data_IF_520112742030
#
_entry.id   IF_520112742030
#
_cell.length_a   1.000
_cell.length_b   1.000
_cell.length_c   1.000
_cell.angle_alpha   90.00
_cell.angle_beta   90.00
_cell.angle_gamma   90.00
#
_symmetry.space_group_name_H-M   'P 1'
#
loop_
_entity.id
_entity.type
_entity.pdbx_description
1 polymer ?
#
# COMPACT_ATOMS: atom_id res chain seq x y z
N UNK A 1 -4.55 3.92 -16.17
CA UNK A 1 -5.77 4.94 -14.90
C UNK A 1 -5.98 3.81 -14.19
N UNK A 2 -5.92 4.00 -12.70
CA UNK A 2 -6.39 3.23 -11.81
C UNK A 2 -7.23 2.77 -11.84
N UNK A 3 -7.49 1.21 -11.62
CA UNK A 3 -8.56 0.47 -11.56
C UNK A 3 -9.31 0.53 -10.29
N UNK A 4 -10.45 1.52 -10.48
CA UNK A 4 -11.05 1.35 -9.56
C UNK A 4 -12.64 0.18 -9.01
N UNK A 5 -12.39 -0.62 -8.00
CA UNK A 5 -13.34 -1.49 -7.90
C UNK A 5 -14.69 -1.27 -7.54
N UNK A 6 -15.72 -2.41 -7.58
CA UNK A 6 -16.94 -1.97 -7.47
C UNK A 6 -18.02 -1.49 -8.49
N UNK A 7 -17.02 -1.56 -9.90
CA UNK A 7 -17.67 -0.99 -11.15
C UNK A 7 -18.12 -2.00 -11.74
N UNK A 8 -17.11 -2.77 -11.93
CA UNK A 8 -17.43 -3.92 -12.73
C UNK A 8 -16.91 -5.18 -11.74
N UNK A 9 -17.82 -6.04 -11.74
CA UNK A 9 -17.65 -7.37 -11.16
C UNK A 9 -16.46 -8.07 -11.41
N UNK A 10 -17.02 -8.44 -12.72
CA UNK A 10 -15.53 -9.26 -13.51
C UNK A 10 -14.40 -9.14 -14.08
N UNK A 11 -14.32 -7.29 -14.39
CA UNK A 11 -13.50 -6.73 -14.23
C UNK A 11 -12.24 -6.56 -13.01
N UNK A 12 -13.12 -6.28 -11.46
CA UNK A 12 -13.03 -6.56 -10.25
C UNK A 12 -12.08 -8.38 -10.51
N UNK A 13 -13.23 -9.37 -10.09
CA UNK A 13 -12.65 -10.47 -9.83
C UNK A 13 -11.12 -11.00 -10.97
N UNK A 14 -11.04 -10.33 -12.05
CA UNK A 14 -9.89 -10.76 -13.10
C UNK A 14 -8.50 -9.76 -12.28
N UNK A 15 -8.90 -9.04 -11.90
CA UNK A 15 -7.86 -7.88 -10.99
C UNK A 15 -7.21 -8.69 -9.76
N UNK A 16 -8.42 -8.99 -9.16
CA UNK A 16 -8.05 -9.54 -8.12
C UNK A 16 -7.65 -10.98 -7.81
N UNK A 17 -7.73 -11.79 -8.79
CA UNK A 17 -7.47 -13.20 -9.68
C UNK A 17 -5.42 -12.70 -9.80
N UNK A 18 -5.32 -11.62 -10.47
CA UNK A 18 -4.28 -11.41 -11.32
C UNK A 18 -3.09 -10.85 -9.97
N UNK A 19 -3.23 -10.28 -8.73
CA UNK A 19 -2.71 -9.45 -7.52
C UNK A 19 -2.56 -11.16 -6.99
N UNK A 20 -3.39 -12.51 -7.17
CA UNK A 20 -2.85 -13.59 -6.12
C UNK A 20 -1.68 -14.15 -6.54
N UNK A 21 -1.17 -14.20 -7.80
CA UNK A 21 -0.30 -13.96 -8.57
C UNK A 21 1.15 -13.93 -8.38
N UNK A 22 1.56 -12.51 -7.44
CA UNK A 22 2.91 -12.34 -6.87
C UNK A 22 3.15 -13.27 -5.73
N UNK A 23 2.05 -14.40 -5.06
CA UNK A 23 2.90 -15.27 -4.81
C UNK A 23 4.00 -16.20 -5.60
N UNK A 24 4.00 -16.34 -6.72
CA UNK A 24 4.96 -17.07 -7.53
C UNK A 24 6.01 -15.98 -7.61
N UNK A 25 6.35 -14.73 -7.96
CA UNK A 25 7.20 -13.75 -8.19
C UNK A 25 7.50 -12.19 -8.21
N UNK A 26 6.94 -11.50 -7.51
CA UNK A 26 6.57 -9.87 -7.41
C UNK A 26 7.24 -9.12 -8.85
N UNK A 27 8.56 -9.97 -8.88
CA UNK A 27 9.14 -9.21 -10.12
C UNK A 27 9.12 -9.74 -11.59
N UNK A 28 8.17 -11.44 -11.28
CA UNK A 28 7.83 -12.24 -12.63
C UNK A 28 6.23 -10.87 -12.70
N UNK A 29 5.72 -10.68 -11.83
CA UNK A 29 4.27 -10.36 -12.20
C UNK A 29 4.39 -8.67 -12.17
N UNK A 30 5.47 -7.79 -12.27
CA UNK A 30 6.06 -6.61 -12.37
C UNK A 30 5.99 -6.50 -13.76
N UNK A 31 6.95 -7.44 -14.62
CA UNK A 31 7.31 -7.97 -15.79
C UNK A 31 6.58 -7.94 -16.48
N UNK A 32 5.34 -8.79 -16.24
CA UNK A 32 4.18 -8.94 -16.69
C UNK A 32 3.06 -7.89 -17.31
N UNK A 33 3.23 -7.21 -16.24
CA UNK A 33 1.97 -5.82 -15.92
C UNK A 33 2.64 -4.63 -17.00
N UNK A 34 4.06 -4.56 -17.10
CA UNK A 34 4.43 -3.92 -17.53
C UNK A 34 4.55 -3.79 -19.26
N UNK A 35 4.83 -5.25 -19.61
CA UNK A 35 4.42 -5.90 -21.19
C UNK A 35 2.91 -5.76 -21.44
N UNK A 36 2.07 -6.21 -20.14
CA UNK A 36 0.79 -6.24 -20.43
C UNK A 36 -0.47 -5.55 -18.89
N UNK A 37 -0.48 -4.18 -19.41
CA UNK A 37 -1.10 -3.08 -18.35
C UNK A 37 -2.51 -3.34 -17.82
N UNK A 38 -3.26 -4.78 -18.25
CA UNK A 38 -3.88 -4.99 -17.71
C UNK A 38 -4.96 -6.60 -17.87
N UNK A 39 -5.91 -7.71 -16.98
CA UNK A 39 -6.21 -8.38 -16.89
C UNK A 39 -6.51 -8.74 -18.50
N UNK A 40 -6.92 -7.83 -19.30
CA UNK A 40 -7.64 -7.77 -20.51
C UNK A 40 -6.29 -7.83 -21.68
N UNK A 41 -5.52 -6.75 -21.42
CA UNK A 41 -4.49 -7.12 -22.13
C UNK A 41 -3.76 -8.60 -21.91
N UNK A 42 -3.89 -9.09 -20.47
CA UNK A 42 -2.77 -10.59 -20.71
C UNK A 42 -3.87 -10.98 -21.27
N UNK A 43 -5.21 -11.23 -21.36
CA UNK A 43 -5.95 -12.43 -21.83
C UNK A 43 -5.89 -12.09 -23.57
N UNK A 44 -6.11 -10.95 -24.27
CA UNK A 44 -5.69 -10.53 -25.76
C UNK A 44 -4.83 -11.31 -25.77
N UNK A 45 -3.33 -11.25 -25.50
CA UNK A 45 -1.99 -11.27 -26.12
C UNK A 45 -2.04 -12.65 -26.80
N UNK A 46 -1.52 -12.54 -28.19
CA UNK A 46 -1.41 -13.65 -28.73
C UNK A 46 0.02 -14.29 -28.44
N UNK A 47 0.49 -15.70 -28.57
CA UNK A 47 1.31 -16.72 -27.71
C UNK A 47 2.76 -16.04 -28.16
N UNK A 48 3.25 -15.38 -27.46
CA UNK A 48 4.84 -15.23 -27.94
C UNK A 48 6.10 -15.28 -26.40
N UNK A 49 7.64 -15.92 -26.65
CA UNK A 49 7.88 -16.92 -25.91
C UNK A 49 8.60 -16.55 -24.96
N UNK A 50 9.25 -17.96 -23.62
CA UNK A 50 10.35 -17.76 -23.62
C UNK A 50 9.63 -17.80 -21.74
N UNK A 51 8.34 -17.42 -21.38
CA UNK A 51 7.68 -17.72 -20.05
C UNK A 51 6.15 -18.26 -20.27
N UNK A 52 5.65 -18.50 -21.58
CA UNK A 52 4.50 -19.27 -21.98
C UNK A 52 3.71 -19.88 -21.01
N UNK A 53 4.32 -21.34 -20.23
CA UNK A 53 3.65 -21.77 -18.87
C UNK A 53 2.97 -21.07 -18.24
N UNK A 54 3.90 -20.18 -17.52
CA UNK A 54 3.07 -19.90 -16.40
C UNK A 54 2.19 -18.68 -17.07
N UNK A 55 2.27 -17.85 -17.70
CA UNK A 55 1.12 -16.90 -18.52
C UNK A 55 0.26 -17.62 -19.26
N UNK A 56 0.28 -18.45 -19.51
CA UNK A 56 -0.74 -19.71 -19.97
C UNK A 56 -1.66 -20.13 -18.50
N UNK A 57 -1.17 -20.16 -17.65
CA UNK A 57 -2.02 -20.30 -16.36
C UNK A 57 -2.13 -19.59 -15.90
N UNK A 58 -1.95 -18.50 -15.69
CA UNK A 58 -2.54 -17.04 -15.17
C UNK A 58 -3.65 -16.82 -16.56
N UNK A 59 -3.65 -17.06 -17.68
CA UNK A 59 -4.46 -16.82 -18.72
C UNK A 59 -5.95 -17.38 -18.52
N UNK A 60 -6.01 -18.82 -17.90
CA UNK A 60 -6.65 -19.75 -17.95
C UNK A 60 -7.63 -19.27 -16.65
N UNK A 61 -6.44 -18.78 -15.36
CA UNK A 61 -7.25 -18.22 -13.96
C UNK A 61 -7.82 -17.07 -14.34
N UNK A 62 -7.62 -16.15 -15.45
CA UNK A 62 -8.05 -14.70 -15.32
C UNK A 62 -9.35 -14.97 -16.62
N UNK A 63 -9.58 -16.09 -17.21
CA UNK A 63 -10.62 -16.47 -17.97
C UNK A 63 -11.83 -17.13 -17.59
N UNK A 64 -11.24 -17.18 -16.35
CA UNK A 64 -12.48 -18.40 -15.28
C UNK A 64 -11.92 -17.82 -14.14
N UNK A 65 -12.31 -16.82 -13.44
CA UNK A 65 -12.07 -16.08 -12.15
C UNK A 65 -12.65 -16.78 -11.61
N UNK A 66 -11.81 -16.64 -10.45
CA UNK A 66 -12.93 -17.30 -8.58
C UNK A 66 -13.85 -15.92 -8.38
N UNK A 67 -14.90 -16.55 -8.42
CA UNK A 67 -15.62 -15.29 -7.37
C UNK A 67 -14.84 -14.81 -6.22
N UNK A 68 -15.40 -13.80 -5.92
CA UNK A 68 -14.65 -12.89 -4.75
C UNK A 68 -16.01 -12.19 -4.48
N UNK A 69 -16.30 -12.28 -2.91
CA UNK A 69 -16.49 -11.35 -2.15
C UNK A 69 -15.73 -10.08 -1.12
N UNK A 70 -16.18 -9.15 -1.72
CA UNK A 70 -15.52 -7.87 -1.04
C UNK A 70 -16.18 -8.25 0.65
N UNK A 71 -14.90 -8.27 1.46
CA UNK A 71 -15.43 -7.67 2.82
C UNK A 71 -16.34 -6.86 2.84
N UNK A 72 -16.92 -6.76 3.90
CA UNK A 72 -18.57 -5.37 3.85
C UNK A 72 -17.58 -3.92 4.14
N UNK A 73 -18.21 -2.90 3.84
CA UNK A 73 -17.53 -2.03 4.45
C UNK A 73 -16.07 -1.46 3.61
N UNK A 74 -15.24 -2.61 3.16
CA UNK A 74 -14.51 -2.26 2.41
C UNK A 74 -14.34 -1.38 1.06
N UNK A 75 -15.44 -1.78 0.56
CA UNK A 75 -15.90 -0.54 -0.68
C UNK A 75 -16.78 0.00 -0.04
N UNK A 76 -16.98 1.16 -0.12
CA UNK A 76 -17.96 2.04 0.58
C UNK A 76 -17.37 3.71 0.06
N UNK A 77 -17.90 4.62 0.84
CA UNK A 77 -17.65 6.05 0.18
C UNK A 77 -16.43 6.72 -0.16
N UNK A 78 -15.66 5.95 0.40
CA UNK A 78 -14.19 6.09 -0.71
C UNK A 78 -14.05 4.83 -1.01
N UNK A 79 -13.54 4.93 -2.84
CA UNK A 79 -13.05 4.14 -3.17
C UNK A 79 -11.80 3.74 -2.88
N UNK A 80 -12.33 1.96 -3.43
CA UNK A 80 -11.01 1.17 -3.29
C UNK A 80 -10.43 1.36 -4.71
N UNK A 81 -8.90 1.56 -5.00
CA UNK A 81 -8.06 1.83 -6.16
C UNK A 81 -6.95 0.26 -6.34
N UNK A 82 -6.67 0.11 -7.37
CA UNK A 82 -5.64 -0.74 -7.71
C UNK A 82 -4.69 -0.10 -8.84
N UNK A 83 -3.69 0.30 -8.28
CA UNK A 83 -2.41 1.04 -9.39
C UNK A 83 -1.27 0.44 -9.43
N UNK A 84 -1.16 0.62 -10.42
CA UNK A 84 0.19 0.27 -10.90
C UNK A 84 1.14 0.67 -11.26
N UNK A 85 2.44 0.81 -11.63
CA UNK A 85 3.99 1.71 -12.11
C UNK A 85 3.43 2.21 -12.93
N UNK A 86 2.96 1.93 -14.31
CA UNK A 86 2.56 2.93 -15.33
C UNK A 86 0.82 3.55 -15.09
N UNK A 87 0.45 4.11 -14.05
CA UNK A 87 -0.11 4.64 -13.39
C UNK A 87 0.36 6.07 -13.11
N UNK A 88 -0.32 6.98 -13.40
CA UNK A 88 0.00 8.58 -12.96
C UNK A 88 -0.01 8.59 -11.06
N UNK A 89 -0.69 7.88 -10.53
CA UNK A 89 -0.90 8.25 -8.87
C UNK A 89 -0.20 7.32 -8.47
N UNK A 90 0.85 6.19 -9.43
CA UNK A 90 1.83 5.50 -8.63
C UNK A 90 3.23 6.31 -7.97
N UNK A 91 3.21 6.37 -6.93
CA UNK A 91 3.98 6.69 -6.50
C UNK A 91 5.76 7.29 -6.98
N UNK A 92 5.99 8.40 -7.50
CA UNK A 92 7.18 9.14 -8.28
C UNK A 92 8.67 8.08 -7.73
N UNK A 93 8.63 8.41 -6.83
CA UNK A 93 10.16 7.99 -5.69
C UNK A 93 10.07 6.12 -5.65
N UNK A 94 8.95 5.38 -5.74
CA UNK A 94 8.47 4.33 -5.19
C UNK A 94 8.57 3.38 -6.99
N UNK A 95 8.30 4.39 -7.93
CA UNK A 95 8.42 3.71 -9.19
C UNK A 95 10.13 4.06 -9.92
N UNK A 96 10.98 4.76 -8.86
CA UNK A 96 12.42 4.19 -9.10
C UNK A 96 13.36 3.11 -8.69
N UNK A 97 12.41 2.72 -7.60
CA UNK A 97 13.22 1.51 -6.60
C UNK A 97 13.03 0.24 -7.77
N UNK A 98 13.99 -0.51 -7.55
CA UNK A 98 14.33 -1.70 -8.36
C UNK A 98 13.67 -3.11 -7.69
N UNK A 99 12.90 -2.87 -6.72
CA UNK A 99 12.54 -3.36 -6.40
C UNK A 99 10.80 -3.58 -5.98
N UNK A 100 10.12 -2.30 -6.49
CA UNK A 100 9.16 -1.28 -6.07
C UNK A 100 8.07 -2.54 -6.53
N UNK A 101 6.79 -2.54 -5.71
CA UNK A 101 5.85 -3.47 -5.68
C UNK A 101 5.40 -3.65 -7.58
N UNK A 102 4.79 -4.43 -7.95
CA UNK A 102 4.26 -4.66 -9.09
C UNK A 102 2.84 -4.05 -9.14
N UNK A 103 2.03 -3.62 -8.14
CA UNK A 103 0.90 -3.23 -7.84
C UNK A 103 0.54 -2.46 -6.70
N UNK A 104 -0.31 -1.53 -6.01
CA UNK A 104 -0.29 -1.57 -5.10
C UNK A 104 -1.74 -0.98 -5.02
N UNK A 105 -2.73 -1.79 -3.81
CA UNK A 105 -4.17 -1.17 -3.32
C UNK A 105 -3.99 0.12 -2.70
N UNK A 106 -4.63 0.84 -3.04
CA UNK A 106 -5.08 2.28 -2.36
C UNK A 106 -6.44 2.59 -1.75
N UNK A 107 -6.61 3.45 -1.00
CA UNK A 107 -8.51 3.56 -0.18
C UNK A 107 -8.17 5.00 0.20
N UNK A 108 -8.71 5.97 -0.14
CA UNK A 108 -8.67 7.12 0.51
C UNK A 108 -8.49 8.38 -0.73
N UNK A 109 -7.65 9.27 -0.40
CA UNK A 109 -7.59 10.93 -1.18
C UNK A 109 -6.35 10.36 -2.03
N UNK A 110 -6.49 9.68 -3.26
CA UNK A 110 -5.31 9.05 -3.86
C UNK A 110 -3.94 10.32 -4.13
N UNK A 111 -4.57 11.57 -4.97
CA UNK A 111 -3.34 12.39 -4.91
C UNK A 111 -2.73 12.70 -3.86
N UNK A 112 -2.63 12.61 -2.48
CA UNK A 112 -1.56 12.63 -1.46
C UNK A 112 -0.58 11.73 -1.81
N UNK A 113 -0.65 10.44 -3.08
CA UNK A 113 0.39 9.74 -3.18
C UNK A 113 1.58 10.00 -3.72
N UNK A 114 1.22 11.44 -4.48
CA UNK A 114 2.18 11.75 -5.64
C UNK A 114 2.84 13.29 -4.62
N UNK A 115 2.47 13.40 -3.81
CA UNK A 115 3.03 14.59 -2.44
C UNK A 115 4.16 14.27 -2.36
N UNK A 116 4.95 15.55 -1.71
CA UNK A 116 5.93 15.69 -0.90
C UNK A 116 5.50 15.28 0.22
N UNK A 117 6.83 14.74 0.81
CA UNK A 117 6.80 13.30 1.59
C UNK A 117 7.54 13.21 3.19
N UNK A 118 7.08 12.70 4.21
CA UNK A 118 8.15 12.32 5.28
C UNK A 118 7.84 11.25 5.67
N UNK A 119 8.73 10.39 5.73
CA UNK A 119 8.62 8.77 6.57
C UNK A 119 8.84 8.95 7.73
N UNK A 120 7.95 9.07 9.02
CA UNK A 120 8.28 9.01 10.95
C UNK A 120 8.02 7.65 11.21
N UNK A 121 8.99 7.18 11.44
CA UNK A 121 8.74 5.78 11.93
C UNK A 121 9.78 5.35 13.24
N UNK A 122 9.67 4.70 13.70
CA UNK A 122 9.92 3.92 15.28
C UNK A 122 9.29 2.88 16.49
N UNK A 123 9.84 3.00 17.45
CA UNK A 123 9.57 1.85 18.37
C UNK A 123 8.04 1.77 18.63
N UNK A 124 7.40 0.69 18.66
CA UNK A 124 5.82 0.41 19.03
C UNK A 124 5.64 0.35 20.78
N UNK A 125 6.96 0.89 20.95
CA UNK A 125 6.77 1.10 22.80
C UNK A 125 8.08 2.49 23.34
N UNK A 126 7.65 3.79 22.96
CA UNK A 126 7.74 4.71 22.83
C UNK A 126 8.05 5.27 24.50
N UNK A 127 9.13 5.77 24.50
CA UNK A 127 9.26 6.65 25.84
C UNK A 127 8.49 7.91 25.78
N UNK A 128 8.31 9.00 26.93
CA UNK A 128 7.22 9.69 26.99
C UNK A 128 8.00 10.77 25.88
N UNK A 129 9.31 11.15 25.73
CA UNK A 129 9.84 11.63 25.02
C UNK A 129 9.83 11.81 23.88
N UNK A 130 9.75 10.36 23.10
CA UNK A 130 9.65 9.71 22.15
C UNK A 130 8.66 9.93 21.53
N UNK A 131 7.19 9.86 22.66
CA UNK A 131 6.12 10.37 21.86
C UNK A 131 6.07 11.56 21.91
N UNK A 132 6.51 12.28 22.41
CA UNK A 132 6.54 14.48 22.19
C UNK A 132 7.05 14.37 21.01
N UNK A 133 8.13 13.90 20.83
CA UNK A 133 8.74 14.16 19.34
C UNK A 133 8.05 13.94 18.63
N UNK A 134 7.67 12.27 17.93
CA UNK A 134 6.90 12.15 17.17
C UNK A 134 5.91 13.05 17.01
N UNK A 135 4.99 13.79 17.35
CA UNK A 135 3.81 14.53 18.06
C UNK A 135 4.09 15.57 17.15
N UNK A 136 5.13 16.21 17.65
CA UNK A 136 6.04 17.80 17.52
C UNK A 136 6.52 17.71 15.71
N UNK A 137 7.47 16.42 15.52
CA UNK A 137 7.79 16.33 14.10
C UNK A 137 6.54 15.91 12.94
N UNK A 138 5.34 15.68 13.27
CA UNK A 138 4.66 15.30 12.50
C UNK A 138 3.64 16.33 12.36
N UNK A 139 3.20 16.77 13.67
CA UNK A 139 2.78 18.21 13.16
C UNK A 139 3.37 19.37 12.21
N UNK A 140 4.78 20.26 12.63
CA UNK A 140 5.33 20.73 11.81
C UNK A 140 5.88 20.15 10.65
N UNK A 141 5.71 19.43 9.97
CA UNK A 141 5.81 18.16 8.84
C UNK A 141 4.76 18.65 8.01
N UNK A 142 3.52 18.63 8.88
CA UNK A 142 1.62 19.07 8.14
C UNK A 142 1.90 20.58 7.81
N UNK A 143 2.01 21.10 8.78
CA UNK A 143 2.45 22.43 8.94
C UNK A 143 3.52 22.92 7.64
N UNK A 144 3.91 22.17 7.47
CA UNK A 144 5.09 22.40 6.27
C UNK A 144 4.18 21.94 4.72
N UNK A 145 3.60 21.63 4.81
CA UNK A 145 3.05 20.77 3.67
C UNK A 145 2.91 19.38 3.17
N UNK A 146 3.90 19.19 3.89
CA UNK A 146 4.29 17.56 3.71
C UNK A 146 3.49 16.45 4.50
N UNK A 147 3.40 15.33 3.18
CA UNK A 147 2.13 14.29 3.73
C UNK A 147 3.38 13.25 5.10
N UNK A 148 2.72 12.97 5.87
CA UNK A 148 3.21 12.06 6.75
C UNK A 148 3.20 10.60 6.12
N UNK A 149 4.35 9.76 6.31
CA UNK A 149 4.32 8.42 5.68
C UNK A 149 4.38 7.50 6.97
N UNK A 150 3.51 6.32 6.98
CA UNK A 150 4.05 5.68 8.19
C UNK A 150 3.62 4.19 7.94
N UNK A 151 3.60 3.95 8.78
CA UNK A 151 3.34 2.06 9.14
C UNK A 151 2.01 1.21 9.51
N UNK A 152 1.37 2.24 10.45
CA UNK A 152 0.17 2.56 10.78
C UNK A 152 0.37 1.64 12.36
N UNK A 153 1.93 1.30 12.67
CA UNK A 153 1.89 0.19 13.75
C UNK A 153 1.88 0.99 14.84
N UNK A 154 2.02 0.29 16.35
CA UNK A 154 2.34 0.41 17.53
C UNK A 154 3.19 1.80 17.37
N UNK A 155 2.31 2.56 18.60
CA UNK A 155 3.98 3.75 19.46
C UNK A 155 3.40 4.78 18.20
N UNK A 156 5.33 4.96 17.88
CA UNK A 156 5.74 6.24 16.88
C UNK A 156 4.71 6.16 15.56
N UNK A 157 4.65 4.85 14.77
CA UNK A 157 4.12 4.90 13.97
C UNK A 157 2.38 5.63 13.78
N UNK A 158 1.42 4.97 14.93
CA UNK A 158 0.46 5.87 14.84
C UNK A 158 -0.05 7.02 15.67
N UNK A 159 1.16 7.46 16.07
CA UNK A 159 1.37 9.04 16.76
C UNK A 159 1.59 9.60 15.51
N UNK A 160 2.49 9.34 14.63
CA UNK A 160 2.75 10.26 13.74
C UNK A 160 1.44 10.66 12.62
N UNK A 161 0.57 9.41 12.61
CA UNK A 161 -0.62 9.82 11.52
C UNK A 161 -1.61 10.49 12.64
N UNK A 162 -1.81 10.10 13.54
CA UNK A 162 -2.78 10.46 14.68
C UNK A 162 -2.56 12.60 14.40
N UNK A 163 -1.35 12.80 14.41
CA UNK A 163 -0.64 13.86 14.83
C UNK A 163 -0.50 14.93 13.38
N UNK A 164 -0.40 14.21 12.67
CA UNK A 164 -0.21 14.94 10.83
C UNK A 164 -1.97 15.02 10.91
N UNK A 165 -2.72 14.57 10.96
CA UNK A 165 -4.16 14.46 11.10
C UNK A 165 -4.78 15.56 11.71
N UNK A 166 -4.78 15.35 13.10
CA UNK A 166 -4.77 16.61 14.01
C UNK A 166 -4.42 17.75 13.66
N UNK A 167 -3.23 17.87 13.33
CA UNK A 167 -2.60 19.07 12.94
C UNK A 167 -2.99 19.55 11.22
N UNK A 168 -4.35 19.21 10.54
CA UNK A 168 -4.86 19.58 9.84
C UNK A 168 -4.00 18.96 8.28
N UNK A 169 -2.85 18.53 8.42
CA UNK A 169 -2.57 17.48 7.50
C UNK A 169 -2.73 15.70 6.86
N UNK A 170 -2.11 15.73 6.29
CA UNK A 170 -2.37 14.21 5.63
C UNK A 170 -1.59 13.07 5.83
N UNK A 171 -1.89 12.41 5.66
CA UNK A 171 -0.88 11.30 6.23
C UNK A 171 -0.99 9.99 4.96
N UNK A 172 -0.05 9.24 4.02
CA UNK A 172 -0.23 7.76 4.04
C UNK A 172 0.51 6.77 4.90
N UNK A 173 -0.66 5.94 5.19
CA UNK A 173 -0.18 4.54 6.08
C UNK A 173 -0.31 3.61 4.89
N UNK A 174 0.68 2.66 5.05
CA UNK A 174 1.24 1.04 4.28
C UNK A 174 1.46 0.39 5.20
N UNK A 175 0.04 -0.78 4.81
CA UNK A 175 0.12 -1.78 5.20
C UNK A 175 0.98 -2.75 5.47
N UNK A 176 1.10 -3.58 6.17
CA UNK A 176 1.95 -5.29 6.03
C UNK A 176 0.78 -6.69 5.77
N UNK A 177 -0.49 -6.05 5.63
CA UNK A 177 -1.47 -6.97 5.04
C UNK A 177 -2.59 -6.89 4.41
N UNK A 178 -3.45 -7.26 4.04
CA UNK A 178 -4.47 -7.09 2.68
C UNK A 178 -5.34 -6.13 3.36
N UNK A 179 -5.38 -5.05 2.54
CA UNK A 179 -6.15 -3.53 2.97
C UNK A 179 -8.13 -3.84 3.81
N UNK A 180 -8.12 -4.96 3.63
CA UNK A 180 -9.39 -5.88 4.76
C UNK A 180 -8.88 -6.28 5.80
N UNK A 181 -7.65 -6.27 6.02
CA UNK A 181 -7.07 -6.77 7.84
C UNK A 181 -6.31 -5.59 8.24
N UNK A 182 -7.31 -4.68 8.64
CA UNK A 182 -6.17 -3.42 9.48
C UNK A 182 -5.59 -4.28 10.40
N UNK A 183 -4.38 -3.91 11.11
CA UNK A 183 -3.41 -3.97 11.91
C UNK A 183 -2.54 -3.00 12.19
N UNK A 184 -2.22 -3.21 13.56
CA UNK A 184 -3.16 -3.77 14.77
C UNK A 184 -4.49 -3.24 14.46
N UNK A 185 -5.41 -4.18 15.22
CA UNK A 185 -6.69 -4.11 15.29
C UNK A 185 -7.42 -2.53 16.48
N UNK A 186 -6.55 -2.54 17.42
CA UNK A 186 -7.10 -1.29 17.94
C UNK A 186 -6.33 -0.03 17.23
N UNK A 187 -5.87 0.30 15.72
CA UNK A 187 -5.64 1.36 15.33
C UNK A 187 -7.35 0.87 14.16
N UNK A 188 -7.99 0.33 14.03
CA UNK A 188 -9.09 0.18 13.26
C UNK A 188 -9.32 1.77 13.05
N UNK A 189 -10.27 2.39 13.65
CA UNK A 189 -10.58 4.30 13.75
C UNK A 189 -9.47 5.00 13.28
N UNK A 190 -8.45 4.76 13.51
CA UNK A 190 -7.63 5.69 13.29
C UNK A 190 -6.89 5.32 11.29
N UNK A 191 -7.57 4.30 11.41
CA UNK A 191 -7.35 3.73 9.83
C UNK A 191 -8.30 4.31 8.93
N UNK A 192 -9.41 4.50 10.11
CA UNK A 192 -10.88 5.37 9.09
C UNK A 192 -10.61 6.68 9.22
N UNK A 193 -10.11 7.21 9.71
CA UNK A 193 -9.40 8.41 9.85
C UNK A 193 -8.50 8.59 8.29
N UNK A 194 -7.62 8.20 8.15
CA UNK A 194 -6.51 8.03 7.21
C UNK A 194 -7.39 7.79 5.79
N UNK A 195 -8.27 6.93 5.92
CA UNK A 195 -8.96 6.84 4.73
C UNK A 195 -9.70 8.05 4.60
N UNK A 196 -10.58 8.88 5.28
CA UNK A 196 -10.87 9.96 5.05
C UNK A 196 -10.23 11.13 4.71
N UNK A 197 -9.02 11.33 5.21
CA UNK A 197 -8.39 12.59 5.23
C UNK A 197 -7.06 11.88 4.18
N UNK A 198 -6.53 11.10 4.36
CA UNK A 198 -5.00 10.42 3.79
C UNK A 198 -5.38 9.49 2.69
N UNK A 199 -4.32 8.32 2.93
CA UNK A 199 -4.73 7.45 1.86
C UNK A 199 -3.95 6.13 2.79
N UNK A 200 -5.22 4.69 3.40
CA UNK A 200 -3.63 3.80 2.88
C UNK A 200 -3.36 2.83 1.60
N UNK A 201 -2.51 2.51 2.25
CA UNK A 201 -1.33 1.80 0.84
C UNK A 201 -1.43 0.21 1.56
N UNK A 202 -1.57 -0.79 0.22
CA UNK A 202 -1.28 -2.08 0.56
C UNK A 202 -0.81 -2.81 -0.86
N UNK A 203 0.64 -3.15 -0.76
CA UNK A 203 1.22 -4.47 -1.46
C UNK A 203 0.64 -5.84 -1.52
N UNK A 204 -0.27 -5.90 -0.81
CA UNK A 204 -0.62 -7.54 -0.65
C UNK A 204 -2.05 -7.43 -0.93
N UNK A 205 -2.15 -9.04 -1.79
CA UNK A 205 -3.80 -9.13 -2.26
C UNK A 205 -4.70 -9.37 -0.53
N UNK A 206 -5.89 -8.79 -1.39
CA UNK A 206 -7.10 -8.71 -0.35
C UNK A 206 -6.75 -10.30 0.38
N UNK A 207 -7.15 -10.72 1.67
CA UNK A 207 -7.28 -11.85 2.58
C UNK A 207 -5.80 -12.15 2.86
N UNK A 208 -5.06 -11.26 2.86
CA UNK A 208 -3.59 -11.71 3.36
C UNK A 208 -3.33 -11.33 5.28
N UNK A 209 -2.88 -12.07 5.72
CA UNK A 209 -2.98 -11.78 7.38
C UNK A 209 -1.51 -11.37 7.27
N UNK A 210 -1.18 -10.29 8.51
CA UNK A 210 -0.05 -9.69 9.06
C UNK A 210 0.90 -10.88 9.01
N UNK A 211 2.11 -10.68 8.56
CA UNK A 211 3.06 -11.60 8.98
C UNK A 211 4.58 -10.98 9.43
N UNK A 212 5.24 -11.84 10.36
CA UNK A 212 6.72 -10.95 10.43
C UNK A 212 7.60 -10.70 9.02
N UNK A 213 7.50 -11.36 8.47
CA UNK A 213 7.88 -11.25 6.89
C UNK A 213 7.39 -10.11 6.12
N UNK A 214 6.55 -9.56 6.36
CA UNK A 214 5.22 -8.81 5.56
C UNK A 214 5.75 -7.54 5.91
N UNK A 215 6.45 -7.26 7.49
CA UNK A 215 6.95 -5.95 8.21
C UNK A 215 8.27 -5.45 7.00
N UNK A 216 9.13 -6.60 6.99
CA UNK A 216 10.09 -5.79 6.42
C UNK A 216 9.78 -5.83 4.75
N UNK A 217 9.45 -6.13 4.12
CA UNK A 217 8.56 -6.50 2.45
C UNK A 217 8.12 -4.57 2.54
N UNK A 218 6.61 -4.20 3.57
CA UNK A 218 6.46 -2.87 4.39
C UNK A 218 7.00 -2.10 4.27
N UNK A 219 8.28 -1.68 4.90
CA UNK A 219 9.28 -0.90 5.16
C UNK A 219 10.15 -0.31 3.99
N UNK A 220 10.20 -1.03 3.01
CA UNK A 220 10.93 -0.53 1.43
C UNK A 220 10.04 -0.36 0.90
N UNK A 221 8.70 -0.45 0.90
CA UNK A 221 7.97 0.21 0.35
C UNK A 221 7.43 1.53 0.91
N UNK A 222 7.47 1.35 1.94
CA UNK A 222 7.53 2.85 2.79
C UNK A 222 8.26 3.51 3.14
N UNK A 223 9.74 3.14 2.47
CA UNK A 223 10.85 4.13 2.71
C UNK A 223 11.22 4.47 0.87
N UNK A 224 10.60 3.90 0.29
CA UNK A 224 10.23 4.26 -1.35
C UNK A 224 9.08 5.40 -1.63
N UNK A 225 8.53 5.50 -0.92
CA UNK A 225 7.50 6.74 -0.40
C UNK A 225 7.92 7.82 -0.45
N UNK A 226 9.05 8.24 0.50
CA UNK A 226 9.58 9.50 1.21
C UNK A 226 10.73 9.58 0.40
N UNK A 227 10.82 11.21 0.41
CA UNK A 227 11.79 11.74 0.27
C UNK A 227 13.10 11.90 1.46
N UNK A 228 12.72 11.89 2.89
CA UNK A 228 13.32 11.45 3.93
C UNK A 228 12.82 10.43 4.79
N UNK A 229 13.60 9.98 6.01
CA UNK A 229 12.92 9.35 6.99
C UNK A 229 13.43 9.86 8.12
N UNK A 230 12.88 9.96 8.89
CA UNK A 230 12.63 10.02 10.11
C UNK A 230 12.50 9.19 11.24
N UNK A 231 13.83 8.47 11.89
CA UNK A 231 13.43 7.55 13.05
C UNK A 231 13.45 8.12 14.41
N UNK A 232 12.15 8.05 15.20
CA UNK A 232 12.23 8.72 16.48
C UNK A 232 12.55 8.38 17.10
N UNK A 233 12.66 6.94 17.55
CA UNK A 233 13.50 6.37 18.96
C UNK A 233 13.40 4.93 17.84
N UNK A 234 14.33 4.06 18.06
CA UNK A 234 14.88 3.11 18.02
C UNK A 234 15.61 1.70 18.90
N UNK A 235 15.25 0.94 19.61
CA UNK A 235 15.33 -0.12 20.88
C UNK A 235 16.35 -1.20 19.61
N UNK A 236 17.66 -1.78 20.57
CA UNK A 236 17.71 -2.82 20.00
C UNK A 236 17.16 -4.18 20.87
N UNK A 237 16.61 -4.99 19.72
CA UNK A 237 16.62 -5.41 18.38
C UNK A 237 15.35 -4.81 17.79
N UNK A 238 15.11 -4.00 16.87
CA UNK A 238 14.09 -3.12 16.31
C UNK A 238 14.40 -3.37 14.86
N UNK A 239 12.73 -3.48 14.51
CA UNK A 239 12.98 -3.60 12.80
C UNK A 239 12.37 -2.19 12.12
N UNK A 240 12.95 -0.84 12.81
CA UNK A 240 13.07 0.04 12.38
C UNK A 240 14.20 0.48 12.13
N UNK A 241 14.94 -0.22 12.64
CA UNK A 241 16.80 -0.02 12.29
C UNK A 241 17.09 -1.50 11.23
#
# INVERSE_FOLDING_TARGET
>A
MAHQFGLNQLADTRWLTLTRAIKKSARWLDAVLQAYPSPEAILGCAREPAKALALEGLKRALDKPAPIDFPSGLIGDSPLCLITPRDPEYPPLLRECPDRPPFLFCRGVLPYLGAATLSIVGTRKPSLEGRRAAREFAAAAAASGLVVVSGLALGIDGIAHDAALTAGGSTVAVLPSGMDRIYPARHQRLAERVVAEGVLVSEFPLGTPPRKHHFHRRNRTLSGFSEATLVVEAGRPSGTL
#
